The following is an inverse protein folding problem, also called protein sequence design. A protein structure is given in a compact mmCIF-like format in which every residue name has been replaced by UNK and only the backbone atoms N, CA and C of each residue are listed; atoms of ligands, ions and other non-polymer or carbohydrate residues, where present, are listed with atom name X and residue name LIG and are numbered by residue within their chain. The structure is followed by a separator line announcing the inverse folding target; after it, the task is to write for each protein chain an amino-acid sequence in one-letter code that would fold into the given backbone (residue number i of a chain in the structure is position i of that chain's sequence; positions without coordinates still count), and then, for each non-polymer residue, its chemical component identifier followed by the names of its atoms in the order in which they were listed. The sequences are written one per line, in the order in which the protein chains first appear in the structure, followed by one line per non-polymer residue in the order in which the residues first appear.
data_IF_139326764615
#
_entry.id   IF_139326764615
#
_cell.length_a   1.000
_cell.length_b   1.000
_cell.length_c   1.000
_cell.angle_alpha   90.00
_cell.angle_beta   90.00
_cell.angle_gamma   90.00
#
_symmetry.space_group_name_H-M   'P 1'
#
loop_
_entity.id
_entity.type
_entity.pdbx_description
1 polymer ?
#
# COMPACT_ATOMS: atom_id res chain seq x y z
N UNK A 1 2.52 15.34 -14.13
CA UNK A 1 1.39 15.57 -13.41
C UNK A 1 1.29 17.08 -13.75
N UNK A 2 0.26 18.53 -14.23
CA UNK A 2 0.56 19.17 -13.55
C UNK A 2 -0.04 19.68 -12.38
N UNK A 3 -1.04 19.04 -11.76
CA UNK A 3 -1.87 19.19 -10.35
C UNK A 3 -1.92 17.57 -10.11
N UNK A 4 -1.00 17.09 -9.10
CA UNK A 4 -0.88 16.07 -8.73
C UNK A 4 -1.86 15.49 -7.61
N UNK A 5 -2.80 16.22 -7.09
CA UNK A 5 -4.29 16.04 -6.73
C UNK A 5 -5.16 15.78 -7.28
N UNK A 6 -5.41 16.29 -8.02
CA UNK A 6 -6.66 15.93 -9.16
C UNK A 6 -6.65 14.77 -10.16
N UNK A 7 -4.99 14.88 -10.33
CA UNK A 7 -4.62 13.95 -11.65
C UNK A 7 -4.66 12.89 -11.20
N UNK A 8 -3.58 12.69 -10.20
CA UNK A 8 -3.32 10.74 -9.42
C UNK A 8 -4.62 9.87 -9.74
N UNK A 9 -5.68 10.24 -9.09
CA UNK A 9 -6.44 9.36 -8.99
C UNK A 9 -7.06 8.38 -10.68
N UNK A 10 -6.88 9.36 -11.71
CA UNK A 10 -7.06 8.67 -12.82
C UNK A 10 -5.34 8.33 -12.97
N UNK A 11 -4.35 8.83 -13.21
CA UNK A 11 -2.89 8.14 -13.54
C UNK A 11 -3.06 6.85 -12.74
N UNK A 12 -3.32 6.48 -11.45
CA UNK A 12 -3.19 5.28 -11.10
C UNK A 12 -4.19 4.41 -11.39
N UNK A 13 -4.99 4.53 -12.51
CA UNK A 13 -6.51 3.69 -12.98
C UNK A 13 -5.71 3.29 -14.38
N UNK A 14 -4.60 4.48 -15.04
CA UNK A 14 -4.27 4.31 -16.22
C UNK A 14 -3.36 3.00 -15.91
N UNK A 15 -2.33 3.01 -15.03
CA UNK A 15 -1.18 2.34 -14.71
C UNK A 15 -1.83 1.48 -14.37
N UNK A 16 -3.09 1.13 -13.43
CA UNK A 16 -3.32 -0.62 -13.15
C UNK A 16 -4.33 -1.37 -13.94
N UNK A 17 -5.67 -0.43 -14.61
CA UNK A 17 -6.36 -1.11 -14.79
C UNK A 17 -7.14 -0.54 -16.21
N UNK A 18 -5.86 0.01 -17.26
CA UNK A 18 -6.08 0.47 -18.63
C UNK A 18 -6.55 -1.08 -19.65
N UNK A 19 -7.58 -0.87 -20.47
CA UNK A 19 -7.97 -1.93 -21.61
C UNK A 19 -7.04 -2.05 -22.79
N UNK A 20 -6.21 -0.99 -22.82
CA UNK A 20 -5.25 -1.42 -23.68
C UNK A 20 -2.99 -1.10 -22.62
N UNK A 21 -2.50 -2.20 -23.43
CA UNK A 21 -0.96 -2.38 -22.58
C UNK A 21 -0.17 -1.10 -23.50
N UNK A 22 -0.54 -0.90 -24.58
CA UNK A 22 0.06 0.69 -24.83
C UNK A 22 -0.38 1.69 -24.33
N UNK A 23 -1.79 1.69 -23.66
CA UNK A 23 -1.92 3.25 -22.89
C UNK A 23 -1.26 3.04 -21.83
N UNK A 24 -0.82 1.56 -20.92
CA UNK A 24 -0.55 1.66 -19.80
C UNK A 24 1.15 1.63 -19.73
N UNK A 25 1.77 1.07 -20.99
CA UNK A 25 3.16 1.48 -21.38
C UNK A 25 3.42 3.14 -21.40
N UNK A 26 2.65 3.79 -22.34
CA UNK A 26 2.68 5.28 -22.41
C UNK A 26 2.57 6.17 -20.93
N UNK A 27 1.75 5.81 -20.36
CA UNK A 27 1.23 5.87 -18.99
C UNK A 27 2.23 6.08 -18.12
N UNK A 28 3.04 4.75 -18.04
CA UNK A 28 4.64 4.91 -17.50
C UNK A 28 5.46 5.93 -17.53
N UNK A 29 5.68 6.06 -19.14
CA UNK A 29 6.90 6.92 -19.64
C UNK A 29 6.74 8.67 -19.41
N UNK A 30 5.22 8.57 -19.20
CA UNK A 30 4.81 9.84 -19.24
C UNK A 30 4.50 10.41 -17.17
N UNK A 31 3.96 9.42 -16.39
CA UNK A 31 4.05 9.66 -15.38
C UNK A 31 4.86 9.56 -14.30
N UNK A 32 5.69 8.60 -14.61
CA UNK A 32 6.90 7.84 -13.86
C UNK A 32 8.44 7.60 -13.63
N UNK A 33 8.99 8.53 -12.79
CA UNK A 33 10.51 9.32 -13.20
C UNK A 33 11.07 7.80 -13.84
N UNK A 34 11.93 7.60 -14.31
CA UNK A 34 12.96 7.08 -14.80
C UNK A 34 13.98 5.94 -13.91
N UNK A 35 13.56 6.79 -12.56
CA UNK A 35 14.58 6.20 -10.99
C UNK A 35 13.78 6.07 -10.39
N UNK A 36 12.21 5.39 -10.79
CA UNK A 36 11.42 5.45 -9.59
C UNK A 36 11.84 4.23 -8.33
N UNK A 37 11.42 3.97 -7.35
CA UNK A 37 11.06 3.10 -6.51
C UNK A 37 9.76 2.78 -6.02
N UNK A 38 9.77 1.09 -6.13
CA UNK A 38 8.38 0.67 -6.09
C UNK A 38 8.71 -0.48 -4.58
N UNK A 39 7.98 -0.54 -3.93
CA UNK A 39 7.97 -1.38 -2.66
C UNK A 39 6.08 -1.86 -2.71
N UNK A 40 5.84 -3.48 -2.99
CA UNK A 40 4.70 -3.93 -2.87
C UNK A 40 4.90 -5.29 -1.41
N UNK A 41 3.58 -6.30 -1.57
CA UNK A 41 4.09 -6.83 0.04
C UNK A 41 4.88 -8.28 -0.84
N UNK A 42 5.04 -8.30 -1.93
CA UNK A 42 5.57 -9.56 -2.92
C UNK A 42 6.92 -9.40 -3.31
N UNK A 43 6.96 -7.40 -3.96
CA UNK A 43 8.42 -7.31 -4.36
C UNK A 43 8.65 -5.83 -4.35
N UNK A 44 10.19 -5.77 -4.20
CA UNK A 44 10.79 -4.29 -3.96
C UNK A 44 11.44 -4.24 -5.49
N UNK A 45 11.52 -2.56 -5.51
CA UNK A 45 12.23 -2.26 -6.90
C UNK A 45 13.26 -1.09 -6.09
N UNK A 46 14.30 -1.10 -6.20
CA UNK A 46 15.26 -0.10 -5.23
C UNK A 46 15.45 1.21 -6.95
N UNK A 47 15.16 2.16 -5.98
CA UNK A 47 15.62 3.32 -6.77
C UNK A 47 17.08 3.42 -7.59
N UNK A 48 16.82 3.31 -9.27
CA UNK A 48 18.37 3.50 -10.02
C UNK A 48 17.88 3.62 -11.23
N UNK A 49 19.13 4.20 -11.99
CA UNK A 49 18.67 4.72 -13.51
C UNK A 49 17.70 4.32 -14.30
N UNK A 50 17.54 3.36 -14.46
CA UNK A 50 16.80 2.35 -15.25
C UNK A 50 16.04 1.11 -14.60
N UNK A 51 15.60 1.96 -12.80
CA UNK A 51 13.91 0.92 -12.49
C UNK A 51 12.74 1.02 -12.99
N UNK A 52 12.28 1.94 -13.69
CA UNK A 52 11.22 2.13 -14.43
C UNK A 52 10.36 1.18 -15.52
N UNK A 53 11.80 0.50 -15.91
CA UNK A 53 11.27 -0.29 -16.80
C UNK A 53 11.17 -2.27 -15.84
N UNK A 54 11.78 -2.02 -15.20
CA UNK A 54 12.04 -2.96 -13.97
C UNK A 54 10.24 -3.21 -13.32
N UNK A 55 9.99 -1.89 -13.33
CA UNK A 55 8.75 -1.41 -12.21
C UNK A 55 7.55 -2.07 -13.35
N UNK A 56 7.86 -1.72 -14.55
CA UNK A 56 6.95 -2.04 -15.59
C UNK A 56 6.72 -3.42 -16.08
N UNK A 57 8.08 -4.09 -16.27
CA UNK A 57 8.09 -5.41 -16.01
C UNK A 57 6.80 -6.15 -15.28
N UNK A 58 6.62 -5.68 -13.37
CA UNK A 58 6.01 -6.30 -13.04
C UNK A 58 4.65 -6.57 -13.29
N UNK A 59 4.28 -4.53 -13.80
CA UNK A 59 3.16 -4.26 -13.90
C UNK A 59 2.51 -5.10 -15.35
N UNK A 60 3.03 -5.69 -16.42
CA UNK A 60 3.15 -6.70 -17.30
C UNK A 60 2.90 -7.77 -16.87
N UNK A 61 3.20 -8.28 -15.78
CA UNK A 61 3.05 -8.86 -15.44
C UNK A 61 1.59 -9.37 -14.48
N UNK A 62 1.43 -8.46 -13.75
CA UNK A 62 0.11 -8.13 -13.10
C UNK A 62 -1.28 -8.09 -14.26
N UNK A 63 -1.24 -7.55 -15.42
CA UNK A 63 -1.76 -7.68 -16.39
C UNK A 63 -1.84 -9.23 -16.77
N UNK A 64 -0.93 -9.96 -17.17
CA UNK A 64 -0.50 -11.05 -17.77
C UNK A 64 -1.63 -12.27 -16.53
N UNK A 65 -1.26 -11.85 -15.28
CA UNK A 65 -2.09 -12.29 -14.18
C UNK A 65 -3.60 -11.99 -14.35
N UNK A 66 -3.81 -10.72 -14.57
CA UNK A 66 -5.51 -10.57 -14.78
C UNK A 66 -5.63 -9.58 -15.55
N UNK A 67 -6.26 -10.27 -16.40
CA UNK A 67 -6.57 -8.91 -17.80
C UNK A 67 -7.22 -8.36 -17.78
N UNK A 68 -8.10 -8.22 -16.56
CA UNK A 68 -9.27 -7.38 -16.45
C UNK A 68 -9.22 -7.00 -15.13
N UNK A 69 -8.72 -6.05 -14.91
CA UNK A 69 -8.45 -5.21 -13.03
C UNK A 69 -9.59 -3.75 -13.03
N UNK A 70 -10.27 -4.12 -12.37
CA UNK A 70 -11.14 -3.29 -11.76
C UNK A 70 -11.10 -2.37 -10.40
N UNK A 71 -10.23 -0.95 -10.71
CA UNK A 71 -10.02 -0.46 -9.34
C UNK A 71 -10.48 0.59 -9.21
N UNK A 72 -10.87 1.17 -8.41
CA UNK A 72 -11.43 2.71 -7.74
C UNK A 72 -10.76 3.23 -6.72
N UNK A 73 -10.26 4.80 -6.90
CA UNK A 73 -9.79 5.25 -5.88
C UNK A 73 -10.98 6.01 -4.86
N UNK A 74 -11.24 6.12 -3.79
CA UNK A 74 -12.20 6.36 -2.96
C UNK A 74 -11.96 7.44 -2.28
N UNK A 75 -10.58 7.88 -2.00
CA UNK A 75 -9.92 9.20 -1.54
C UNK A 75 -8.72 9.36 -1.78
N UNK A 76 -8.20 10.56 -2.24
CA UNK A 76 -6.84 11.44 -1.90
C UNK A 76 -6.61 11.96 -1.58
N UNK A 77 -5.18 12.27 -0.70
CA UNK A 77 -4.64 13.26 -0.04
C UNK A 77 -3.70 13.17 -0.27
N UNK A 78 -3.36 15.15 -0.98
CA UNK A 78 -1.83 15.33 -1.03
C UNK A 78 -1.27 16.20 0.26
N UNK A 79 -0.20 15.79 0.97
CA UNK A 79 0.79 16.38 1.34
C UNK A 79 1.80 17.31 0.48
N UNK A 80 1.05 18.28 0.21
CA UNK A 80 2.22 19.27 -0.39
C UNK A 80 4.13 19.84 0.02
N UNK A 81 4.07 19.64 1.03
CA UNK A 81 5.27 20.30 2.17
C UNK A 81 5.83 18.72 1.82
N UNK A 82 5.66 17.76 1.91
CA UNK A 82 6.79 16.28 1.54
C UNK A 82 6.52 15.81 0.04
N UNK A 83 5.57 16.12 -0.29
CA UNK A 83 4.92 15.88 -2.20
C UNK A 83 4.84 14.41 -2.10
N UNK A 84 3.93 14.07 -0.95
CA UNK A 84 3.33 12.55 -0.92
C UNK A 84 2.17 12.63 -1.16
N UNK A 85 1.44 12.10 -1.55
CA UNK A 85 0.30 11.59 -2.25
C UNK A 85 -0.55 10.13 -1.12
N UNK A 86 -1.21 9.72 -0.32
CA UNK A 86 -2.02 9.02 0.03
C UNK A 86 -3.24 8.49 -0.57
N UNK A 87 -3.50 7.63 -1.11
CA UNK A 87 -4.61 6.90 -2.49
C UNK A 87 -5.07 5.66 -1.45
N UNK A 88 -6.07 6.33 -0.77
CA UNK A 88 -7.36 5.08 -0.40
C UNK A 88 -8.06 4.05 -1.61
N UNK A 89 -7.79 2.78 -1.88
CA UNK A 89 -7.97 2.35 -3.08
C UNK A 89 -8.76 0.98 -2.61
N UNK A 90 -9.88 0.41 -3.52
CA UNK A 90 -10.25 -0.59 -3.69
C UNK A 90 -10.02 -0.94 -4.94
N UNK A 91 -10.01 -2.43 -5.36
CA UNK A 91 -9.45 -3.06 -6.64
C UNK A 91 -9.71 -4.60 -6.42
N UNK A 92 -10.27 -5.17 -7.55
CA UNK A 92 -10.71 -6.55 -8.01
C UNK A 92 -9.87 -7.19 -9.02
N UNK A 93 -8.96 -8.13 -8.16
CA UNK A 93 -8.12 -8.47 -9.26
C UNK A 93 -8.36 -9.87 -9.14
N UNK A 94 -8.55 -10.40 -10.64
CA UNK A 94 -9.02 -12.03 -10.77
C UNK A 94 -7.92 -12.47 -11.45
N UNK A 95 -6.74 -13.67 -10.72
CA UNK A 95 -6.07 -14.45 -11.48
C UNK A 95 -6.68 -15.34 -12.58
N UNK A 96 -6.25 -14.92 -13.92
CA UNK A 96 -6.44 -15.96 -15.05
C UNK A 96 -7.28 -17.41 -14.78
N UNK A 97 -6.35 -18.08 -13.97
CA UNK A 97 -6.35 -19.56 -13.98
C UNK A 97 -7.00 -19.86 -12.58
N UNK A 98 -7.01 -18.79 -11.34
CA UNK A 98 -7.83 -18.83 -10.33
C UNK A 98 -9.59 -19.54 -10.37
N UNK A 99 -9.62 -20.91 -9.73
CA UNK A 99 -11.13 -20.88 -9.98
C UNK A 99 -12.20 -20.36 -8.85
N UNK A 100 -11.58 -20.04 -8.32
CA UNK A 100 -12.31 -18.84 -7.36
C UNK A 100 -12.73 -17.29 -7.81
N UNK A 101 -14.14 -16.79 -7.22
CA UNK A 101 -14.60 -15.81 -7.46
C UNK A 101 -13.68 -14.75 -7.26
N UNK A 102 -13.24 -13.69 -8.02
CA UNK A 102 -12.31 -12.79 -7.58
C UNK A 102 -13.40 -11.66 -6.05
N UNK A 103 -12.29 -11.48 -5.76
CA UNK A 103 -13.12 -10.52 -4.26
C UNK A 103 -12.52 -8.93 -4.43
N UNK A 104 -13.23 -8.09 -3.88
CA UNK A 104 -12.77 -6.41 -3.69
C UNK A 104 -11.80 -6.76 -2.76
N UNK A 105 -10.54 -6.21 -2.60
CA UNK A 105 -9.43 -5.97 -1.64
C UNK A 105 -9.21 -4.48 -1.64
N UNK A 106 -8.98 -4.34 -0.44
CA UNK A 106 -8.51 -2.63 0.03
C UNK A 106 -6.65 -2.53 -0.08
N UNK A 107 -6.49 -1.61 -0.69
CA UNK A 107 -5.12 -0.94 -0.35
C UNK A 107 -5.62 0.47 0.18
N UNK A 108 -4.13 0.81 0.68
CA UNK A 108 -3.37 2.15 0.63
C UNK A 108 -2.46 2.15 0.13
N UNK A 109 -2.26 3.58 -1.08
CA UNK A 109 -1.36 3.14 -1.59
C UNK A 109 -0.36 4.76 -1.53
N UNK A 110 0.92 4.83 -1.04
CA UNK A 110 1.98 5.99 -0.67
C UNK A 110 2.47 6.60 -2.02
N UNK A 111 2.33 7.30 -2.52
CA UNK A 111 3.30 7.77 -3.78
C UNK A 111 4.22 9.20 -3.70
N UNK A 112 5.22 9.27 -3.77
CA UNK A 112 6.23 9.87 -3.31
C UNK A 112 6.15 10.66 -5.12
N UNK A 113 5.81 11.84 -5.06
CA UNK A 113 6.39 12.82 -6.33
C UNK A 113 7.80 13.51 -6.44
N UNK A 114 8.11 13.96 -7.57
CA UNK A 114 9.55 14.37 -7.70
C UNK A 114 9.17 15.66 -8.87
N UNK A 115 9.10 16.88 -8.57
CA UNK A 115 8.73 17.92 -9.15
C UNK A 115 9.84 18.10 -10.37
N UNK A 116 10.01 18.63 -11.52
CA UNK A 116 10.93 18.67 -13.01
C UNK A 116 10.32 18.68 -13.83
N UNK A 117 10.98 20.45 -13.95
CA UNK A 117 10.30 21.64 -15.10
C UNK A 117 8.80 21.59 -14.99
N UNK A 118 8.66 22.14 -13.54
CA UNK A 118 7.00 22.27 -13.55
C UNK A 118 5.61 20.80 -13.77
N UNK A 119 6.82 20.13 -13.73
CA UNK A 119 5.79 18.51 -13.69
C UNK A 119 6.56 17.31 -12.40
N UNK A 120 5.13 17.11 -12.34
CA UNK A 120 5.21 16.24 -10.83
C UNK A 120 5.24 14.46 -12.34
N UNK A 121 6.65 13.90 -11.38
CA UNK A 121 6.45 12.55 -11.72
C UNK A 121 6.76 11.62 -10.65
N UNK A 122 6.12 10.48 -10.45
CA UNK A 122 6.14 9.12 -9.45
C UNK A 122 7.27 8.83 -9.43
N UNK A 123 8.10 9.33 -8.32
CA UNK A 123 9.61 8.64 -8.29
C UNK A 123 9.36 7.79 -6.67
N UNK A 124 8.51 7.54 -5.86
CA UNK A 124 8.32 6.43 -5.18
C UNK A 124 7.22 6.27 -4.72
N UNK A 125 6.59 4.42 -4.88
CA UNK A 125 5.13 4.11 -5.04
C UNK A 125 5.68 2.80 -3.26
N UNK A 126 4.74 3.20 -2.69
CA UNK A 126 4.25 1.70 -1.26
C UNK A 126 2.54 1.84 -1.85
N UNK A 127 3.07 0.22 -1.38
CA UNK A 127 1.32 -0.60 -1.60
C UNK A 127 1.29 -1.33 0.00
N UNK A 128 0.55 -0.81 0.17
CA UNK A 128 0.00 -1.17 1.88
C UNK A 128 -1.46 -2.14 1.82
N UNK A 129 -1.13 -3.51 1.93
CA UNK A 129 -2.59 -3.94 2.45
C UNK A 129 -2.71 -4.52 4.01
N UNK A 130 -3.90 -4.60 4.00
CA UNK A 130 -3.86 -5.97 5.19
C UNK A 130 -3.89 -7.09 4.74
N UNK A 131 -3.39 -8.33 6.06
CA UNK A 131 -3.28 -9.05 5.33
C UNK A 131 -4.38 -10.12 4.66
N UNK A 132 -5.37 -9.68 5.19
CA UNK A 132 -6.71 -10.42 4.55
C UNK A 132 -7.02 -9.68 3.53
N UNK A 133 -7.18 -8.35 3.35
CA UNK A 133 -7.06 -8.04 1.81
C UNK A 133 -5.74 -8.16 0.81
N UNK A 134 -5.06 -8.91 1.20
CA UNK A 134 -4.03 -8.95 0.84
C UNK A 134 -4.14 -10.75 0.52
N UNK A 135 -4.90 -11.65 0.82
CA UNK A 135 -5.54 -12.68 0.91
C UNK A 135 -6.59 -12.79 -0.54
N UNK A 136 -7.61 -11.96 -0.32
CA UNK A 136 -8.41 -11.26 -0.92
C UNK A 136 -8.02 -11.68 -2.34
N UNK A 137 -6.47 -10.86 -2.47
CA UNK A 137 -6.28 -11.11 -4.31
C UNK A 137 -5.79 -12.10 -4.82
N UNK A 138 -4.85 -12.97 -3.91
CA UNK A 138 -4.64 -14.79 -3.91
C UNK A 138 -5.75 -15.51 -4.25
N UNK A 139 -5.73 -15.88 -2.42
CA UNK A 139 -6.53 -17.04 -2.29
C UNK A 139 -8.21 -16.59 -1.42
N UNK A 140 -9.16 -15.74 -2.04
CA UNK A 140 -10.02 -14.75 -1.25
C UNK A 140 -10.44 -16.09 -0.28
N UNK A 141 -10.22 -17.42 0.18
CA UNK A 141 -10.69 -18.47 0.96
C UNK A 141 -10.13 -18.29 2.03
N UNK A 142 -9.19 -17.77 2.15
CA UNK A 142 -8.23 -17.87 3.53
C UNK A 142 -8.36 -16.53 4.41
N UNK A 143 -9.16 -15.16 3.58
CA UNK A 143 -9.52 -14.03 4.19
C UNK A 143 -10.23 -14.67 5.50
N UNK A 144 -11.63 -15.22 5.62
CA UNK A 144 -11.81 -15.62 7.01
C UNK A 144 -10.99 -16.40 7.80
N UNK A 145 -10.26 -17.31 6.90
CA UNK A 145 -9.72 -17.67 9.01
C UNK A 145 -8.44 -16.75 9.30
N UNK A 146 -7.98 -15.89 8.36
CA UNK A 146 -6.91 -14.63 8.81
C UNK A 146 -7.72 -13.75 9.67
N UNK A 147 -8.32 -13.09 9.55
CA UNK A 147 -9.78 -12.58 10.52
C UNK A 147 -10.45 -13.20 12.00
N UNK A 148 -10.41 -14.68 11.52
CA UNK A 148 -10.60 -15.64 13.03
C UNK A 148 -9.31 -15.51 13.66
N UNK A 149 -7.96 -15.56 13.17
CA UNK A 149 -6.76 -15.21 13.77
C UNK A 149 -6.70 -14.23 14.31
N UNK A 150 -6.65 -13.51 13.62
CA UNK A 150 -6.44 -11.90 14.29
C UNK A 150 -7.18 -11.25 15.22
N UNK A 151 -8.43 -11.95 15.50
CA UNK A 151 -9.71 -11.84 16.12
C UNK A 151 -9.14 -12.58 17.92
N UNK A 152 -8.80 -13.99 17.43
CA UNK A 152 -8.42 -14.90 18.21
C UNK A 152 -6.82 -14.14 18.92
N UNK A 153 -6.54 -13.88 18.19
CA UNK A 153 -4.96 -13.11 19.28
C UNK A 153 -5.69 -11.93 20.12
N UNK A 154 -6.87 -10.64 19.39
CA UNK A 154 -6.93 -9.49 20.42
C UNK A 154 -8.05 -10.51 21.46
N UNK A 155 -8.40 -11.19 21.55
CA UNK A 155 -9.17 -12.24 22.59
C UNK A 155 -8.08 -12.46 23.92
N UNK A 156 -6.55 -13.57 23.45
CA UNK A 156 -5.61 -14.00 23.42
C UNK A 156 -5.17 -12.45 24.27
N UNK A 157 -4.63 -11.52 24.30
CA UNK A 157 -4.04 -10.56 24.29
C UNK A 157 -4.97 -10.04 25.62
N UNK A 158 -5.93 -9.96 25.86
CA UNK A 158 -6.87 -9.33 26.90
C UNK A 158 -6.49 -9.96 27.96
N UNK A 159 -6.83 -11.06 27.65
CA UNK A 159 -7.13 -12.35 28.47
C UNK A 159 -5.90 -12.13 29.55
N UNK A 160 -4.16 -12.59 28.86
CA UNK A 160 -2.85 -12.56 28.89
C UNK A 160 -2.82 -10.91 30.26
N UNK A 161 -3.41 -9.75 29.36
CA UNK A 161 -2.98 -8.46 30.10
C UNK A 161 -3.85 -8.62 31.00
N UNK A 162 -5.24 -9.20 31.23
CA UNK A 162 -5.76 -8.70 32.56
C UNK A 162 -5.05 -9.37 33.43
N UNK A 163 -4.32 -11.03 33.12
CA UNK A 163 -3.53 -12.02 34.09
C UNK A 163 -2.46 -10.91 34.65
N UNK A 164 -2.09 -10.22 33.79
CA UNK A 164 -0.76 -9.68 33.80
C UNK A 164 -0.69 -8.24 34.76
N UNK A 165 -1.87 -7.72 34.67
CA UNK A 165 -2.98 -6.89 35.82
C UNK A 165 -3.06 -7.11 37.05
N UNK A 166 -3.40 -8.61 37.07
CA UNK A 166 -3.43 -9.43 38.99
C UNK A 166 -2.11 -9.35 39.20
N UNK A 167 -1.59 -10.02 38.20
CA UNK A 167 -0.11 -10.30 39.12
C UNK A 167 0.63 -9.17 38.94
N UNK A 168 0.49 -7.79 38.88
CA UNK A 168 1.02 -6.51 38.98
C UNK A 168 1.71 -5.84 37.83
N UNK A 169 1.95 -6.51 36.97
CA UNK A 169 2.98 -5.79 36.43
C UNK A 169 2.23 -4.57 35.03
N UNK A 170 0.92 -4.63 35.28
CA UNK A 170 0.36 -3.40 34.66
C UNK A 170 -0.47 -2.60 35.64
N UNK A 171 -0.10 -1.42 36.35
CA UNK A 171 -0.74 -0.84 37.41
C UNK A 171 -0.33 0.81 36.91
N UNK A 172 -1.32 1.69 36.18
CA UNK A 172 -1.13 3.21 35.77
C UNK A 172 -1.38 3.68 37.23
N UNK A 173 0.08 4.50 37.73
CA UNK A 173 0.17 5.68 38.64
C UNK A 173 -0.68 6.87 38.00
N UNK A 174 -2.17 6.98 38.34
CA UNK A 174 -2.69 8.28 38.14
C UNK A 174 -2.38 10.09 38.12
N UNK A 175 -1.07 9.92 37.46
CA UNK A 175 0.16 11.05 37.23
C UNK A 175 -0.70 11.71 35.93
N UNK A 176 -0.59 12.86 35.95
CA UNK A 176 -0.30 13.95 34.80
C UNK A 176 0.79 13.52 34.06
N UNK A 177 0.25 12.79 32.56
CA UNK A 177 1.33 11.95 31.66
C UNK A 177 1.95 13.67 30.81
N UNK A 178 2.93 13.93 30.96
CA UNK A 178 3.62 14.80 30.47
C UNK A 178 3.48 13.65 28.57
N UNK A 179 3.12 14.84 27.48
CA UNK A 179 2.78 13.78 26.34
C UNK A 179 4.02 13.82 26.02
N UNK A 180 4.46 12.82 25.10
CA UNK A 180 5.93 12.88 25.00
C UNK A 180 6.26 13.27 23.59
N UNK A 181 7.09 14.15 22.69
CA UNK A 181 6.96 14.58 21.48
C UNK A 181 7.55 13.54 21.00
N UNK A 182 7.93 12.54 20.83
CA UNK A 182 8.49 11.20 20.47
C UNK A 182 8.36 10.16 21.30
N UNK A 183 7.67 9.22 20.37
CA UNK A 183 7.37 7.70 20.92
C UNK A 183 8.63 7.18 21.94
N UNK A 184 7.88 6.16 23.03
CA UNK A 184 8.90 5.54 24.54
C UNK A 184 9.71 4.60 23.71
N UNK A 185 10.38 4.94 22.63
CA UNK A 185 12.07 4.03 22.03
C UNK A 185 12.54 5.78 21.22
N UNK A 186 13.92 5.50 21.79
CA UNK A 186 14.99 6.97 21.82
C UNK A 186 15.99 6.08 21.05
N UNK A 187 15.91 4.94 20.18
CA UNK A 187 16.63 4.37 19.33
C UNK A 187 18.37 4.36 19.84
N UNK A 188 18.64 4.46 20.95
CA UNK A 188 20.22 4.63 21.29
C UNK A 188 20.32 3.70 21.67
N UNK A 189 19.60 2.55 22.01
CA UNK A 189 19.93 1.26 22.04
C UNK A 189 20.72 0.99 20.87
N UNK A 190 22.11 0.70 21.20
CA UNK A 190 23.34 -0.23 20.58
C UNK A 190 23.28 -0.94 21.01
N UNK A 191 22.79 -2.41 21.02
CA UNK A 191 23.24 -3.72 21.28
C UNK A 191 23.45 -4.32 19.84
#
# INVERSE_FOLDING_TARGET
MQDPEREIASVALLLTASDSPDVQKSAFEKYVARDVGFKHPLCYVPPSRDSRETLLGIYQWYRVMSPKIVGKVRSVVYDEGNHTLLLDMVQKFHIRISPFKPAWSRLLVRITVTEINGLYYISFQEDFYHPEDFARLLVPMLAPAILFAQTGASVASNVYASIAQVLGFWRPAGKETVLPDTGLYDGNKTD
#
